data_IF_011424751839
#
_entry.id   IF_011424751839
#
_cell.length_a   1.000
_cell.length_b   1.000
_cell.length_c   1.000
_cell.angle_alpha   90.00
_cell.angle_beta   90.00
_cell.angle_gamma   90.00
#
_symmetry.space_group_name_H-M   'P 1'
#
loop_
_entity.id
_entity.type
_entity.pdbx_description
1 polymer ?
#
# COMPACT_ATOMS: atom_id res chain seq x y z
N UNK A 1 9.04 -39.07 10.33
CA UNK A 1 8.69 -37.96 9.50
C UNK A 1 6.84 -37.73 9.49
N UNK A 2 6.87 -36.38 10.13
CA UNK A 2 5.28 -36.07 9.32
C UNK A 2 5.05 -35.66 8.05
N UNK A 3 4.18 -35.86 8.22
CA UNK A 3 3.46 -35.82 6.65
C UNK A 3 2.74 -34.40 6.51
N UNK A 4 3.26 -33.51 5.91
CA UNK A 4 3.26 -31.92 5.56
C UNK A 4 1.41 -32.34 5.10
N UNK A 5 1.19 -31.11 5.91
CA UNK A 5 -0.74 -31.18 5.23
C UNK A 5 -0.63 -29.83 3.93
N UNK A 6 -1.79 -30.15 3.18
CA UNK A 6 -1.41 -29.37 2.26
C UNK A 6 -1.92 -27.77 2.55
N UNK A 7 -2.61 -27.46 3.72
CA UNK A 7 -2.36 -26.09 4.38
C UNK A 7 -1.02 -25.73 5.19
N UNK A 8 -0.32 -26.55 5.59
CA UNK A 8 0.99 -26.04 5.75
C UNK A 8 2.23 -25.74 4.77
N UNK A 9 2.13 -26.49 3.71
CA UNK A 9 2.79 -25.71 1.91
C UNK A 9 1.86 -24.80 1.71
N UNK A 10 0.77 -24.63 1.68
CA UNK A 10 -0.20 -23.61 0.81
C UNK A 10 1.20 -22.37 1.83
N UNK A 11 1.06 -22.04 2.79
CA UNK A 11 1.22 -21.07 4.32
C UNK A 11 2.58 -20.94 4.07
N UNK A 12 3.42 -22.11 4.08
CA UNK A 12 5.05 -21.48 4.01
C UNK A 12 5.30 -21.07 2.57
N UNK A 13 4.64 -21.50 1.45
CA UNK A 13 4.95 -20.94 0.14
C UNK A 13 4.10 -19.25 0.15
N UNK A 14 3.13 -18.56 0.47
CA UNK A 14 2.43 -17.64 0.96
C UNK A 14 2.96 -16.98 1.69
N UNK A 15 4.13 -16.94 2.51
CA UNK A 15 5.27 -16.23 3.53
C UNK A 15 6.21 -16.14 2.90
N UNK A 16 6.99 -17.23 1.91
CA UNK A 16 7.80 -16.98 1.22
C UNK A 16 7.97 -15.99 0.17
N UNK A 17 6.62 -16.15 -0.55
CA UNK A 17 6.16 -14.88 -1.99
C UNK A 17 6.05 -13.81 -1.56
N UNK A 18 5.78 -13.41 0.21
CA UNK A 18 5.28 -12.07 0.69
C UNK A 18 6.49 -11.35 1.29
N UNK A 19 7.43 -12.27 1.67
CA UNK A 19 8.64 -12.02 2.17
C UNK A 19 9.44 -11.76 0.63
N UNK A 20 8.98 -12.62 -0.28
CA UNK A 20 10.52 -11.74 -1.60
C UNK A 20 9.66 -10.57 -1.78
N UNK A 21 8.20 -10.46 -1.75
CA UNK A 21 7.30 -9.13 -2.19
C UNK A 21 7.67 -7.78 -1.19
N UNK A 22 7.89 -7.99 -0.51
CA UNK A 22 8.55 -7.15 0.53
C UNK A 22 9.50 -6.25 0.41
N UNK A 23 10.71 -7.09 -0.58
CA UNK A 23 11.63 -6.92 -0.72
C UNK A 23 11.73 -5.59 -1.91
N UNK A 24 12.33 -3.93 -1.08
CA UNK A 24 11.75 -2.86 -2.18
C UNK A 24 13.50 -2.29 -1.68
N UNK A 25 14.34 -2.09 -2.68
CA UNK A 25 15.36 -1.29 -2.77
C UNK A 25 15.41 0.50 -1.87
N UNK A 26 13.68 1.02 -2.67
CA UNK A 26 13.90 2.08 -2.08
C UNK A 26 12.37 2.23 -1.60
N UNK A 27 11.81 3.02 -0.74
CA UNK A 27 10.40 3.77 0.14
C UNK A 27 10.21 5.12 -0.27
N UNK A 28 9.98 5.87 -0.89
CA UNK A 28 9.23 7.10 -1.06
C UNK A 28 7.80 7.55 -0.01
N UNK A 29 7.91 8.32 0.62
CA UNK A 29 6.41 8.53 1.31
C UNK A 29 5.95 10.10 1.06
N UNK A 30 5.02 10.17 1.46
CA UNK A 30 4.06 11.37 1.28
C UNK A 30 3.03 11.67 2.38
N UNK A 31 3.15 12.74 3.20
CA UNK A 31 2.38 13.22 3.96
C UNK A 31 1.30 14.12 3.49
N UNK A 32 0.02 14.06 3.70
CA UNK A 32 -0.74 15.58 3.22
C UNK A 32 -1.40 16.16 4.22
N UNK A 33 -1.63 16.91 4.47
CA UNK A 33 -2.68 17.85 5.42
C UNK A 33 -2.70 19.14 5.13
N UNK A 34 -3.96 19.49 6.11
CA UNK A 34 -4.10 20.84 5.63
C UNK A 34 -3.67 21.76 6.52
N UNK A 35 -2.96 23.30 6.65
CA UNK A 35 -2.15 23.80 7.78
C UNK A 35 -3.48 24.15 8.75
N UNK A 36 -4.21 24.04 8.44
CA UNK A 36 -5.88 24.57 9.59
C UNK A 36 -6.64 23.41 9.85
N UNK A 37 -5.54 22.31 9.89
CA UNK A 37 -6.42 20.56 10.95
C UNK A 37 -6.17 20.81 12.10
N UNK A 38 -6.79 19.85 12.54
CA UNK A 38 -6.89 19.92 14.26
C UNK A 38 -6.13 18.98 14.99
N UNK A 39 -5.68 19.31 15.93
CA UNK A 39 -4.83 18.37 16.94
C UNK A 39 -4.71 16.42 16.23
N UNK A 40 -5.94 15.86 16.13
CA UNK A 40 -6.44 14.93 15.26
C UNK A 40 -5.04 14.48 14.59
N UNK A 41 -5.43 15.11 13.18
CA UNK A 41 -4.74 15.58 12.04
C UNK A 41 -3.43 15.28 12.11
N UNK A 42 -2.76 16.21 13.30
CA UNK A 42 -1.16 16.34 13.09
C UNK A 42 -1.04 14.78 13.98
N UNK A 43 -2.09 14.83 14.62
CA UNK A 43 -1.67 13.19 15.55
C UNK A 43 -1.40 12.42 14.90
N UNK A 44 -2.20 12.20 13.77
CA UNK A 44 -1.99 11.21 12.42
C UNK A 44 -1.34 11.54 12.03
N UNK A 45 -0.45 12.42 11.41
CA UNK A 45 0.54 12.24 10.49
C UNK A 45 1.80 11.83 11.39
N UNK A 46 2.00 12.66 12.79
CA UNK A 46 3.47 12.26 13.50
C UNK A 46 3.48 10.42 13.47
N UNK A 47 1.84 9.68 14.00
CA UNK A 47 1.75 8.55 13.80
C UNK A 47 2.51 7.91 12.39
N UNK A 48 1.92 8.29 11.39
CA UNK A 48 2.31 8.00 10.21
C UNK A 48 4.09 8.10 10.29
N UNK A 49 4.64 8.75 10.53
CA UNK A 49 6.01 8.85 11.14
C UNK A 49 6.78 7.83 11.40
N UNK A 50 6.14 7.55 13.09
CA UNK A 50 6.73 6.28 13.79
C UNK A 50 6.23 5.18 12.70
N UNK A 51 5.09 4.92 11.72
CA UNK A 51 5.16 4.05 11.22
C UNK A 51 6.46 3.63 10.13
N UNK A 52 6.69 4.45 9.45
CA UNK A 52 8.16 4.60 8.65
C UNK A 52 9.03 4.42 9.13
N UNK A 53 9.42 4.88 10.70
CA UNK A 53 10.39 4.22 11.85
C UNK A 53 10.35 2.73 11.85
N UNK A 54 9.39 2.47 12.17
CA UNK A 54 8.99 0.97 12.64
C UNK A 54 9.25 0.01 11.45
N UNK A 55 9.21 0.81 9.80
CA UNK A 55 9.33 0.12 8.63
C UNK A 55 11.22 0.22 8.37
N UNK A 56 11.57 1.26 8.90
CA UNK A 56 12.95 1.34 8.67
C UNK A 56 13.04 2.23 7.64
N UNK A 57 12.34 3.13 7.33
CA UNK A 57 12.69 3.53 5.96
C UNK A 57 12.36 5.43 6.04
N UNK A 58 12.72 5.93 4.85
CA UNK A 58 12.92 7.21 5.41
C UNK A 58 11.54 8.19 5.65
N UNK A 59 11.92 9.24 6.26
CA UNK A 59 10.83 9.92 6.72
C UNK A 59 9.88 9.84 5.60
N UNK A 60 8.59 10.70 6.31
CA UNK A 60 7.56 11.41 4.87
C UNK A 60 8.05 12.33 4.46
N UNK A 61 8.02 12.95 2.72
CA UNK A 61 7.97 14.24 2.47
C UNK A 61 6.79 15.13 3.40
N UNK A 62 6.58 16.13 3.97
CA UNK A 62 5.66 16.39 4.49
C UNK A 62 4.88 17.62 3.16
N UNK A 63 3.88 17.81 3.13
CA UNK A 63 3.23 18.66 2.40
C UNK A 63 2.16 19.13 2.85
N UNK A 64 2.11 20.62 3.70
CA UNK A 64 1.00 21.57 4.27
C UNK A 64 0.14 22.26 3.09
N UNK A 65 -0.99 21.94 3.37
CA UNK A 65 -1.81 22.46 2.12
C UNK A 65 -2.08 24.01 2.77
N UNK A 66 -2.32 24.99 2.23
CA UNK A 66 -3.24 26.37 2.59
C UNK A 66 -4.07 26.81 1.25
N UNK A 67 -4.27 28.37 1.52
CA UNK A 67 -5.25 29.10 1.12
C UNK A 67 -4.56 30.03 -0.14
N UNK A 68 -3.58 29.75 -0.03
CA UNK A 68 -2.96 31.02 -0.69
C UNK A 68 -2.60 31.08 -1.77
N UNK A 69 -2.33 30.26 -2.84
CA UNK A 69 -1.26 30.69 -4.07
C UNK A 69 -1.63 29.75 -5.52
N UNK A 70 -2.00 28.37 -5.23
CA UNK A 70 -2.42 27.41 -6.03
C UNK A 70 -3.61 26.57 -5.58
N UNK A 71 -4.55 25.94 -6.41
CA UNK A 71 -5.60 25.01 -6.57
C UNK A 71 -4.79 23.99 -5.78
N UNK A 72 -5.01 23.72 -4.85
CA UNK A 72 -4.46 22.43 -3.60
C UNK A 72 -4.23 21.20 -4.48
N UNK A 73 -5.26 20.98 -5.27
CA UNK A 73 -4.92 19.49 -6.19
C UNK A 73 -3.78 19.88 -7.24
N UNK A 74 -3.36 20.99 -7.39
CA UNK A 74 -2.37 20.87 -8.23
C UNK A 74 -0.99 20.79 -7.75
N UNK A 75 -0.50 21.13 -6.64
CA UNK A 75 0.11 21.09 -5.56
C UNK A 75 0.58 19.68 -5.08
N UNK A 76 -0.50 19.10 -4.84
CA UNK A 76 -0.46 18.14 -4.90
C UNK A 76 -0.01 16.77 -5.33
N UNK A 77 -0.60 16.62 -6.61
CA UNK A 77 -0.30 16.38 -8.12
C UNK A 77 1.10 16.30 -8.44
N UNK A 78 1.68 17.78 -8.22
CA UNK A 78 3.03 17.85 -8.83
C UNK A 78 3.97 17.02 -7.54
N UNK A 79 3.60 17.50 -6.57
CA UNK A 79 4.47 16.43 -5.59
C UNK A 79 4.70 14.81 -5.65
N UNK A 80 3.31 14.45 -6.31
CA UNK A 80 3.39 13.03 -5.89
C UNK A 80 4.45 12.68 -7.35
N UNK A 81 4.13 13.42 -8.52
CA UNK A 81 4.84 13.23 -10.11
C UNK A 81 6.66 13.52 -9.41
N UNK A 82 7.07 14.32 -8.57
CA UNK A 82 8.05 13.95 -8.24
C UNK A 82 8.99 12.39 -7.39
N UNK A 83 8.31 12.57 -6.30
CA UNK A 83 7.91 10.99 -6.24
C UNK A 83 7.76 9.88 -6.75
N UNK A 84 7.10 9.97 -7.96
CA UNK A 84 6.80 8.60 -8.65
C UNK A 84 8.14 9.11 -9.40
N UNK A 85 8.81 10.23 -10.13
CA UNK A 85 9.62 9.81 -11.07
C UNK A 85 10.72 9.88 -10.14
N UNK A 86 10.72 10.23 -8.90
CA UNK A 86 12.34 9.51 -8.54
C UNK A 86 12.32 7.56 -8.12
N UNK A 87 10.76 7.35 -7.72
CA UNK A 87 10.80 6.03 -7.47
C UNK A 87 11.48 5.21 -9.13
N UNK A 88 10.79 5.71 -9.54
CA UNK A 88 10.95 5.29 -11.42
C UNK A 88 12.57 4.89 -11.75
N UNK A 89 13.35 5.97 -10.93
CA UNK A 89 14.56 6.02 -11.38
C UNK A 89 15.75 5.06 -10.34
N UNK A 90 15.01 4.50 -9.42
CA UNK A 90 15.28 3.29 -8.43
C UNK A 90 15.25 1.99 -9.04
N UNK A 91 17.31 1.55 -8.88
CA UNK A 91 17.55 0.21 -9.58
C UNK A 91 16.72 -0.53 -8.46
N UNK A 92 15.95 -1.68 -8.95
CA UNK A 92 15.20 -2.57 -8.35
C UNK A 92 13.72 -1.72 -7.89
N UNK A 93 12.68 -2.83 -7.18
CA UNK A 93 11.59 -2.20 -7.08
C UNK A 93 11.46 -1.24 -5.62
N UNK A 94 10.63 -0.16 -6.21
CA UNK A 94 10.38 0.61 -5.05
C UNK A 94 8.67 1.01 -4.63
N UNK A 95 8.66 1.46 -3.29
CA UNK A 95 7.20 2.17 -2.86
C UNK A 95 7.18 3.15 -2.73
N UNK A 96 5.94 3.69 -3.08
CA UNK A 96 5.37 4.81 -2.97
C UNK A 96 4.11 4.93 -1.57
N UNK A 97 4.45 5.62 -0.68
CA UNK A 97 3.00 5.41 0.45
C UNK A 97 2.55 6.72 -0.13
N UNK A 98 1.35 7.31 0.11
CA UNK A 98 0.74 8.25 0.11
C UNK A 98 -0.26 8.41 1.24
N UNK A 99 0.17 9.38 2.48
CA UNK A 99 -0.77 9.35 3.64
C UNK A 99 -1.59 10.98 3.21
N UNK A 100 -2.74 10.74 3.45
CA UNK A 100 -3.43 12.29 3.70
C UNK A 100 -4.66 11.74 5.07
N UNK A 101 -4.46 12.63 6.23
CA UNK A 101 -5.19 13.17 7.19
C UNK A 101 -5.57 14.11 6.83
N UNK A 102 -6.70 14.46 7.17
CA UNK A 102 -7.85 15.17 7.25
C UNK A 102 -9.56 15.60 7.56
N UNK A 103 -9.97 15.93 6.38
CA UNK A 103 -11.53 16.11 5.76
C UNK A 103 -11.78 15.38 4.49
N UNK A 104 -12.47 14.69 4.15
CA UNK A 104 -13.14 13.89 3.06
C UNK A 104 -14.68 14.27 2.93
N UNK A 105 -14.99 14.64 1.98
CA UNK A 105 -16.72 15.11 1.77
C UNK A 105 -16.89 14.50 0.79
N UNK A 106 -18.09 13.75 0.40
CA UNK A 106 -18.88 12.75 -1.19
C UNK A 106 -19.10 14.15 -1.89
N UNK A 107 -18.57 13.92 -2.98
CA UNK A 107 -19.13 14.93 -4.13
C UNK A 107 -20.52 14.49 -4.68
N UNK A 108 -21.36 15.18 -4.61
CA UNK A 108 -23.41 14.91 -4.78
C UNK A 108 -23.39 14.07 -5.55
N UNK A 109 -22.57 14.64 -7.00
CA UNK A 109 -22.81 13.78 -7.99
C UNK A 109 -21.75 13.24 -8.98
N UNK A 110 -20.94 12.90 -7.91
CA UNK A 110 -20.11 11.77 -8.42
C UNK A 110 -19.50 10.70 -7.30
N UNK A 111 -19.04 9.58 -7.66
CA UNK A 111 -18.55 8.65 -6.53
C UNK A 111 -17.40 9.19 -5.98
N UNK A 112 -16.78 10.17 -5.86
CA UNK A 112 -15.43 11.00 -5.70
C UNK A 112 -15.48 11.06 -4.79
N UNK A 113 -14.83 10.91 -3.98
CA UNK A 113 -13.96 12.18 -2.23
C UNK A 113 -13.48 13.10 -2.80
N UNK A 114 -13.80 14.75 -2.29
CA UNK A 114 -13.01 15.72 -2.08
C UNK A 114 -12.47 15.81 -0.86
N UNK A 115 -10.80 16.27 -0.90
CA UNK A 115 -10.46 16.34 0.29
C UNK A 115 -9.90 17.75 0.39
N UNK A 116 -10.77 17.97 1.58
CA UNK A 116 -10.59 19.35 1.47
C UNK A 116 -10.31 19.82 2.77
N UNK A 117 -10.03 21.29 3.66
CA UNK A 117 -10.22 21.98 4.71
C UNK A 117 -11.23 21.72 5.43
N UNK A 118 -10.89 21.62 6.91
CA UNK A 118 -12.34 21.78 8.15
C UNK A 118 -13.01 22.55 8.01
N UNK A 119 -12.19 23.84 7.53
CA UNK A 119 -12.86 25.92 8.08
C UNK A 119 -13.39 26.08 6.93
N UNK A 120 -13.62 25.39 5.44
CA UNK A 120 -13.99 25.72 4.19
C UNK A 120 -14.26 24.67 3.77
N UNK A 121 -15.88 24.67 3.39
CA UNK A 121 -16.01 23.68 3.03
C UNK A 121 -16.17 24.00 1.32
N UNK A 122 -15.67 25.34 0.45
CA UNK A 122 -16.02 25.64 -0.27
C UNK A 122 -15.37 25.13 -1.81
N UNK A 123 -16.10 24.77 -2.59
CA UNK A 123 -15.40 24.09 -3.97
C UNK A 123 -14.06 24.45 -4.64
N UNK A 124 -13.87 25.50 -3.97
CA UNK A 124 -12.37 26.13 -4.27
C UNK A 124 -11.68 25.51 -3.57
N UNK A 125 -11.25 25.18 -2.31
CA UNK A 125 -10.10 24.74 -1.50
C UNK A 125 -10.59 22.85 -1.00
N UNK A 126 -11.30 22.23 -2.20
CA UNK A 126 -11.08 20.86 -2.28
C UNK A 126 -10.39 20.44 -3.31
N UNK A 127 -10.03 18.87 -3.14
CA UNK A 127 -9.65 18.39 -4.48
C UNK A 127 -10.23 17.23 -4.47
N UNK A 128 -10.08 16.44 -5.91
CA UNK A 128 -10.66 15.29 -6.02
C UNK A 128 -9.68 14.25 -5.71
N UNK A 129 -10.07 13.36 -4.83
CA UNK A 129 -8.98 12.08 -4.69
C UNK A 129 -8.43 11.05 -5.59
N UNK A 130 -9.37 10.96 -6.35
CA UNK A 130 -9.56 10.26 -7.21
C UNK A 130 -8.47 10.85 -8.78
N UNK A 131 -8.93 11.78 -9.12
CA UNK A 131 -8.19 12.38 -9.99
C UNK A 131 -6.53 12.80 -9.96
N UNK A 132 -6.20 13.37 -8.68
CA UNK A 132 -5.35 14.18 -8.41
C UNK A 132 -4.13 13.24 -7.34
N UNK A 133 -4.30 11.85 -7.09
CA UNK A 133 -3.87 11.26 -6.49
C UNK A 133 -3.68 9.83 -7.06
N UNK A 134 -4.54 9.17 -6.98
CA UNK A 134 -5.25 7.84 -6.89
C UNK A 134 -4.88 7.33 -9.01
N UNK A 135 -5.42 8.00 -9.86
CA UNK A 135 -5.44 8.24 -10.87
C UNK A 135 -3.78 8.37 -11.75
N UNK A 136 -2.85 9.30 -10.94
CA UNK A 136 -1.62 9.47 -11.17
C UNK A 136 -0.93 7.76 -11.27
N UNK A 137 -1.26 6.93 -10.20
CA UNK A 137 -0.73 5.47 -10.24
C UNK A 137 -1.31 4.72 -11.11
N UNK A 138 -1.97 4.80 -11.94
CA UNK A 138 -2.72 4.01 -12.92
C UNK A 138 -2.59 4.01 -14.51
N UNK A 139 -2.26 3.01 -14.75
CA UNK A 139 -1.85 2.97 -16.54
C UNK A 139 -2.99 3.95 -17.24
N UNK A 140 -1.81 4.62 -18.17
CA UNK A 140 -3.04 5.57 -19.30
C UNK A 140 -3.10 6.75 -18.61
N UNK A 141 -2.00 7.40 -17.84
CA UNK A 141 -1.41 8.78 -17.37
C UNK A 141 -0.36 8.52 -18.16
N UNK A 142 0.67 9.49 -18.66
CA UNK A 142 1.93 9.76 -19.37
C UNK A 142 2.89 9.73 -18.97
N UNK A 143 3.04 9.90 -17.85
CA UNK A 143 4.14 9.70 -16.66
C UNK A 143 4.54 8.57 -16.34
N UNK A 144 3.69 7.37 -16.37
CA UNK A 144 3.66 6.23 -15.53
C UNK A 144 3.70 5.01 -16.79
N UNK A 145 4.09 4.78 -18.42
CA UNK A 145 3.82 3.59 -18.76
C UNK A 145 5.15 2.83 -18.63
N UNK A 146 5.93 3.19 -17.99
CA UNK A 146 7.36 2.33 -17.85
C UNK A 146 7.55 2.31 -16.12
N UNK A 147 6.56 2.33 -14.91
CA UNK A 147 6.18 1.80 -13.65
C UNK A 147 6.34 0.46 -13.78
N UNK A 148 6.82 0.01 -13.89
CA UNK A 148 6.92 -1.70 -13.48
C UNK A 148 7.43 -2.16 -12.52
N UNK A 149 8.42 -1.38 -12.26
CA UNK A 149 9.11 -1.52 -11.07
C UNK A 149 8.66 -0.85 -9.84
N UNK A 150 7.32 0.17 -9.60
CA UNK A 150 7.09 1.05 -8.45
C UNK A 150 5.72 0.64 -7.75
N UNK A 151 5.65 -0.23 -6.68
CA UNK A 151 4.27 0.12 -6.19
C UNK A 151 3.87 1.00 -5.54
N UNK A 152 2.43 1.39 -5.76
CA UNK A 152 1.95 2.42 -4.49
C UNK A 152 0.47 2.38 -3.50
N UNK A 153 0.69 2.56 -2.63
CA UNK A 153 -0.50 2.74 -1.63
C UNK A 153 -0.61 3.54 -0.98
N UNK A 154 -1.91 4.01 -1.07
CA UNK A 154 -2.39 5.08 -0.62
C UNK A 154 -3.41 4.89 0.94
N UNK A 155 -3.17 5.82 1.54
CA UNK A 155 -3.94 5.21 3.12
C UNK A 155 -4.65 6.53 3.12
N UNK A 156 -5.71 6.45 2.83
CA UNK A 156 -6.68 7.89 3.78
C UNK A 156 -7.48 8.01 4.98
N UNK A 157 -6.46 8.39 5.89
CA UNK A 157 -7.03 8.56 7.10
C UNK A 157 -8.20 10.33 7.35
N UNK A 158 -9.36 9.80 6.74
CA UNK A 158 -10.41 10.60 6.43
C UNK A 158 -11.78 10.57 6.76
N UNK A 159 -12.25 11.40 7.20
CA UNK A 159 -13.84 11.29 7.13
C UNK A 159 -14.56 10.57 5.52
N UNK A 160 -16.12 10.12 5.50
CA UNK A 160 -16.13 9.63 4.30
C UNK A 160 -15.53 9.08 3.46
N UNK A 161 -14.85 8.31 3.27
CA UNK A 161 -13.95 7.57 1.79
C UNK A 161 -14.10 6.10 1.86
N UNK A 162 -15.42 6.34 1.55
CA UNK A 162 -16.77 5.42 0.85
C UNK A 162 -15.68 3.91 -0.58
N UNK A 163 -14.74 4.83 -0.92
CA UNK A 163 -13.62 4.03 -1.72
C UNK A 163 -13.89 4.42 -3.04
N UNK A 164 -13.43 4.25 -3.80
CA UNK A 164 -13.25 5.19 -5.05
C UNK A 164 -13.97 3.99 -5.99
N UNK A 165 -14.82 4.50 -7.18
CA UNK A 165 -16.29 3.93 -7.96
C UNK A 165 -15.29 2.61 -8.90
N UNK A 166 -14.29 2.81 -9.69
CA UNK A 166 -13.67 2.39 -10.05
C UNK A 166 -13.05 1.02 -9.82
N UNK A 167 -14.08 -0.06 -10.92
CA UNK A 167 -13.47 -1.82 -10.57
C UNK A 167 -11.99 -1.75 -11.15
N UNK A 168 -11.23 -2.58 -10.01
CA UNK A 168 -9.69 -3.10 -10.80
C UNK A 168 -9.58 -2.95 -11.93
N UNK A 169 -8.77 -2.90 -12.89
CA UNK A 169 -8.57 -2.66 -13.84
C UNK A 169 -8.55 -4.16 -14.42
N UNK A 170 -8.78 -4.83 -15.80
CA UNK A 170 -8.38 -6.15 -15.65
C UNK A 170 -7.27 -6.63 -16.12
N UNK A 171 -6.56 -5.56 -16.15
CA UNK A 171 -5.27 -5.73 -16.70
C UNK A 171 -4.36 -5.98 -15.29
N UNK A 172 -3.67 -6.99 -14.82
CA UNK A 172 -3.34 -7.06 -13.98
C UNK A 172 -1.50 -6.43 -14.38
N UNK A 173 -1.62 -5.47 -13.66
CA UNK A 173 -0.10 -4.47 -13.68
C UNK A 173 1.35 -5.30 -13.27
N UNK A 174 2.39 -5.19 -13.84
CA UNK A 174 3.39 -5.28 -13.13
C UNK A 174 3.73 -4.77 -11.78
N UNK A 175 2.59 -4.07 -11.70
CA UNK A 175 2.85 -3.20 -10.06
C UNK A 175 1.47 -3.05 -9.61
N UNK A 176 1.48 -3.27 -8.13
CA UNK A 176 0.63 -2.84 -7.68
C UNK A 176 0.09 -1.35 -7.22
N UNK A 177 -1.13 -0.98 -7.01
CA UNK A 177 -1.49 0.27 -6.50
C UNK A 177 -2.89 -0.50 -5.85
N UNK A 178 -2.93 0.15 -4.46
CA UNK A 178 -3.35 -0.05 -3.48
C UNK A 178 -4.22 0.85 -2.71
N UNK A 179 -5.15 1.03 -2.07
CA UNK A 179 -5.98 2.00 -1.65
C UNK A 179 -6.44 1.35 0.08
N UNK A 180 -5.84 2.25 0.83
CA UNK A 180 -6.26 1.90 2.40
C UNK A 180 -7.43 3.22 2.93
N UNK A 181 -8.32 2.85 3.72
CA UNK A 181 -9.44 4.11 3.64
C UNK A 181 -9.95 3.84 5.11
N UNK A 182 -10.31 4.92 5.83
CA UNK A 182 -11.12 5.15 7.49
C UNK A 182 -12.51 5.36 6.09
N UNK A 183 -13.24 4.16 6.74
CA UNK A 183 -15.29 4.62 6.60
C UNK A 183 -15.38 5.13 8.07
N UNK A 184 -15.71 6.42 8.37
CA UNK A 184 -16.72 6.87 9.52
C UNK A 184 -17.37 7.68 9.03
N UNK A 185 -18.90 7.09 9.69
CA UNK A 185 -20.19 7.78 9.64
C UNK A 185 -20.00 9.18 10.81
N UNK A 186 -20.38 8.45 12.03
CA UNK A 186 -20.12 9.42 13.10
C UNK A 186 -18.79 9.25 13.97
N UNK A 187 -17.94 10.23 13.94
CA UNK A 187 -16.82 10.38 14.84
C UNK A 187 -16.65 11.64 16.30
N UNK A 188 -16.59 11.13 17.16
CA UNK A 188 -15.93 11.65 18.24
C UNK A 188 -14.25 11.53 17.94
N UNK A 189 -13.84 12.66 18.28
CA UNK A 189 -12.12 13.33 18.08
C UNK A 189 -11.29 12.40 19.08
N UNK A 190 -12.05 11.90 19.79
CA UNK A 190 -11.58 10.72 20.91
C UNK A 190 -11.15 9.31 20.57
N UNK A 191 -11.67 9.08 19.43
CA UNK A 191 -11.48 7.73 19.06
C UNK A 191 -10.45 7.73 18.32
N UNK A 192 -9.29 6.57 18.15
CA UNK A 192 -8.18 6.61 17.48
C UNK A 192 -8.28 6.69 16.20
N UNK A 193 -7.65 7.09 15.33
CA UNK A 193 -7.55 7.58 13.84
C UNK A 193 -7.08 5.96 13.12
N UNK A 194 -7.45 6.04 11.74
CA UNK A 194 -6.59 4.65 11.19
C UNK A 194 -5.39 4.17 11.13
N UNK A 195 -4.50 5.46 10.81
CA UNK A 195 -3.15 5.58 11.24
C UNK A 195 -2.60 4.98 12.24
N UNK A 196 -3.39 5.39 13.93
CA UNK A 196 -3.11 5.05 14.90
C UNK A 196 -3.40 3.45 15.18
N UNK A 197 -4.69 2.85 14.40
CA UNK A 197 -4.50 1.39 14.62
C UNK A 197 -3.65 0.83 13.76
N UNK A 198 -3.30 1.14 12.98
CA UNK A 198 -1.86 0.57 11.52
C UNK A 198 -0.56 0.39 12.52
N UNK A 199 -0.75 1.70 13.15
CA UNK A 199 0.64 1.97 13.86
C UNK A 199 0.65 0.18 14.76
N UNK A 200 -0.38 0.39 15.87
CA UNK A 200 -0.63 -0.51 16.86
C UNK A 200 -0.20 -2.21 16.40
N UNK A 201 -1.06 -2.26 14.93
CA UNK A 201 -1.11 -3.72 14.32
C UNK A 201 0.46 -3.96 14.25
N UNK A 202 1.10 -2.74 13.48
CA UNK A 202 2.27 -3.11 12.75
C UNK A 202 3.10 -3.43 13.93
N UNK A 203 3.17 -2.49 14.94
CA UNK A 203 3.94 -2.78 16.35
C UNK A 203 3.56 -4.26 16.72
N UNK A 204 2.77 -4.46 17.22
CA UNK A 204 2.08 -5.45 17.39
C UNK A 204 2.77 -7.10 16.59
N UNK A 205 2.24 -6.63 15.23
CA UNK A 205 3.47 -8.04 14.45
C UNK A 205 5.26 -7.95 14.41
N UNK A 206 5.76 -6.64 14.59
CA UNK A 206 7.02 -6.48 14.95
C UNK A 206 7.59 -7.29 16.50
N UNK A 207 7.06 -7.29 17.25
CA UNK A 207 7.28 -7.31 18.33
C UNK A 207 6.65 -9.09 18.28
N UNK A 208 6.30 -9.90 17.79
CA UNK A 208 5.85 -10.98 17.49
C UNK A 208 7.63 -11.69 16.26
N UNK A 209 8.40 -11.00 15.99
CA UNK A 209 8.98 -11.36 14.77
C UNK A 209 8.74 -11.29 13.35
N UNK A 210 7.59 -10.71 13.14
CA UNK A 210 7.25 -10.22 11.29
C UNK A 210 8.12 -9.60 10.82
N UNK A 211 8.79 -10.26 9.27
CA UNK A 211 9.59 -9.73 8.89
C UNK A 211 8.78 -9.20 7.50
N UNK A 212 7.69 -8.87 7.64
CA UNK A 212 6.87 -8.13 6.45
C UNK A 212 5.59 -8.07 7.02
N UNK A 213 4.71 -6.96 6.26
CA UNK A 213 3.65 -6.92 6.90
C UNK A 213 2.43 -6.97 5.56
N UNK A 214 1.62 -7.32 5.16
CA UNK A 214 0.77 -7.59 4.21
C UNK A 214 -0.44 -6.26 4.59
N UNK A 215 -0.66 -5.38 3.66
CA UNK A 215 -2.00 -4.66 4.05
C UNK A 215 -2.88 -5.22 4.09
N UNK A 216 -3.45 -6.27 3.10
CA UNK A 216 -4.81 -6.74 3.03
C UNK A 216 -4.79 -8.12 4.20
N UNK A 217 -4.16 -8.23 4.75
CA UNK A 217 -4.28 -9.32 6.53
C UNK A 217 -4.33 -8.13 7.07
N UNK A 218 -3.49 -7.14 7.21
CA UNK A 218 -3.51 -5.83 8.48
C UNK A 218 -5.49 -5.26 7.88
N UNK A 219 -5.75 -5.16 6.81
CA UNK A 219 -7.29 -4.41 7.18
C UNK A 219 -7.93 -5.75 7.36
N UNK A 220 -7.65 -7.16 7.38
CA UNK A 220 -8.65 -8.13 7.72
C UNK A 220 -8.71 -8.41 9.46
N UNK A 221 -7.04 -7.95 9.91
CA UNK A 221 -7.10 -8.20 11.36
C UNK A 221 -7.97 -6.80 11.70
N UNK A 222 -8.16 -5.78 11.25
CA UNK A 222 -8.87 -4.24 11.94
C UNK A 222 -9.96 -4.54 11.51
N UNK A 223 -11.22 -5.43 10.97
CA UNK A 223 -11.69 -5.43 10.67
C UNK A 223 -12.33 -6.64 11.95
N UNK A 224 -11.62 -7.63 11.76
CA UNK A 224 -12.03 -8.63 13.13
C UNK A 224 -12.36 -7.90 14.80
N UNK A 225 -11.68 -6.93 14.60
CA UNK A 225 -12.12 -6.26 16.15
C UNK A 225 -12.73 -5.22 16.40
N UNK A 226 -14.18 -6.52 17.69
CA UNK A 226 -15.21 -5.73 17.82
C UNK A 226 -15.05 -4.73 18.51
N UNK A 227 -14.51 -4.02 18.69
CA UNK A 227 -13.86 -2.63 19.42
C UNK A 227 -13.67 -1.62 18.34
N UNK A 228 -13.18 -1.77 17.05
CA UNK A 228 -13.59 -0.49 16.35
C UNK A 228 -14.49 -0.08 15.46
N UNK A 229 -14.92 1.44 16.33
CA UNK A 229 -16.28 1.82 15.84
C UNK A 229 -15.91 2.79 14.37
N UNK A 230 -14.95 2.52 14.03
CA UNK A 230 -13.99 2.83 12.65
C UNK A 230 -14.48 1.44 11.49
N UNK A 231 -15.07 1.27 10.29
CA UNK A 231 -15.27 0.67 9.16
C UNK A 231 -13.53 1.14 8.43
N UNK A 232 -12.65 0.16 7.94
CA UNK A 232 -11.84 0.36 6.84
C UNK A 232 -12.39 -0.01 5.50
N UNK A 233 -11.74 0.65 4.21
CA UNK A 233 -12.51 0.32 3.16
C UNK A 233 -10.81 0.20 2.30
N UNK A 234 -10.79 -1.01 1.67
CA UNK A 234 -9.62 -1.62 1.25
C UNK A 234 -9.69 -2.38 -0.61
N UNK A 235 -9.02 -1.94 -1.18
CA UNK A 235 -9.16 -1.79 -2.77
C UNK A 235 -7.99 -1.96 -3.34
N UNK A 236 -7.87 -3.03 -3.52
CA UNK A 236 -6.72 -3.17 -4.84
C UNK A 236 -6.42 -2.52 -6.21
N UNK A 237 -6.46 -1.35 -6.79
CA UNK A 237 -6.68 -1.13 -8.18
C UNK A 237 -6.21 -1.14 -8.96
N UNK A 238 -5.34 -1.71 -9.13
CA UNK A 238 -3.89 -2.63 -9.78
C UNK A 238 -3.40 -3.48 -9.48
N UNK A 239 -3.12 -4.51 -10.07
CA UNK A 239 -2.05 -5.60 -9.64
C UNK A 239 -2.65 -6.60 -9.22
N UNK A 240 -2.03 -7.99 -9.04
CA UNK A 240 -2.71 -9.38 -8.55
C UNK A 240 -2.76 -9.73 -7.22
N UNK A 241 -2.10 -9.05 -6.73
CA UNK A 241 -1.60 -9.29 -4.87
C UNK A 241 -1.56 -7.91 -3.90
N UNK A 242 -1.68 -8.00 -2.39
CA UNK A 242 -1.58 -6.80 -2.06
C UNK A 242 -0.01 -6.74 -1.66
N UNK A 243 0.31 -5.11 -0.93
CA UNK A 243 1.07 -4.89 -1.02
C UNK A 243 2.15 -5.55 0.03
N UNK A 244 3.21 -5.98 0.32
CA UNK A 244 4.28 -6.28 1.56
C UNK A 244 4.63 -5.01 2.30
N UNK A 245 4.61 -4.87 3.45
CA UNK A 245 5.58 -3.33 3.72
C UNK A 245 6.98 -4.12 4.79
N UNK A 246 7.99 -3.68 4.34
CA UNK A 246 9.17 -4.46 5.06
C UNK A 246 8.87 -3.81 6.43
N UNK A 247 9.07 -4.40 7.09
CA UNK A 247 9.57 -4.68 8.68
C UNK A 247 11.14 -5.22 9.43
N UNK A 248 11.07 -5.81 8.31
CA UNK A 248 13.47 -6.06 8.51
C UNK A 248 14.01 -4.40 7.66
N UNK A 249 13.13 -3.23 7.19
CA UNK A 249 13.65 -2.60 6.34
C UNK A 249 14.02 -2.57 5.09
N UNK A 250 14.87 -2.11 4.46
CA UNK A 250 15.10 -1.56 2.67
C UNK A 250 16.06 -2.85 2.60
N UNK A 251 16.07 -4.12 1.54
CA UNK A 251 17.39 -4.45 1.27
C UNK A 251 18.01 -3.28 0.21
N UNK A 252 19.68 -3.86 0.50
CA UNK A 252 20.56 -3.10 -0.54
C UNK A 252 20.33 -3.20 -2.25
N UNK A 253 20.30 -2.64 -2.94
CA UNK A 253 19.93 -3.05 -4.90
C UNK A 253 21.06 -4.24 -4.76
N UNK A 254 21.06 -4.77 -5.44
CA UNK A 254 21.71 -6.06 -5.93
C UNK A 254 21.42 -5.33 -7.43
N UNK A 255 23.03 -4.74 -7.77
CA UNK A 255 23.11 -4.24 -9.40
C UNK A 255 22.13 -5.09 -10.84
N UNK A 256 21.39 -4.91 -10.91
CA UNK A 256 20.82 -5.36 -11.75
C UNK A 256 19.79 -4.33 -12.67
N UNK A 257 20.00 -4.09 -13.67
CA UNK A 257 19.33 -2.94 -14.20
C UNK A 257 17.70 -3.27 -14.41
N UNK A 258 17.44 -2.27 -14.25
CA UNK A 258 15.62 -2.47 -13.91
C UNK A 258 15.46 -2.87 -15.54
N UNK A 259 14.96 -3.73 -15.63
CA UNK A 259 14.33 -4.56 -16.91
C UNK A 259 12.96 -3.77 -16.64
N UNK A 260 12.33 -3.37 -17.51
CA UNK A 260 10.77 -3.38 -17.21
C UNK A 260 10.12 -4.91 -18.00
N UNK A 261 9.27 -5.44 -16.90
CA UNK A 261 9.07 -6.96 -17.22
C UNK A 261 8.18 -6.94 -18.62
N UNK A 262 8.80 -7.09 -19.63
CA UNK A 262 8.62 -7.80 -20.57
C UNK A 262 7.46 -8.93 -21.02
N UNK A 263 7.37 -10.15 -20.39
CA UNK A 263 6.73 -11.02 -20.46
C UNK A 263 6.42 -11.91 -18.72
N UNK A 264 4.79 -12.25 -19.04
CA UNK A 264 4.12 -12.56 -18.11
C UNK A 264 4.74 -14.09 -18.38
N UNK A 265 4.84 -15.34 -17.42
CA UNK A 265 4.84 -16.32 -17.44
C UNK A 265 3.98 -17.06 -16.30
N UNK A 266 2.83 -18.23 -16.35
CA UNK A 266 2.20 -18.78 -15.60
C UNK A 266 2.96 -20.49 -15.51
N UNK A 267 3.65 -20.36 -14.49
CA UNK A 267 4.33 -21.83 -13.87
C UNK A 267 3.45 -22.58 -13.15
N UNK A 268 3.53 -24.01 -13.71
CA UNK A 268 3.05 -24.85 -12.60
C UNK A 268 3.48 -25.47 -12.33
N UNK A 269 3.51 -25.92 -11.19
CA UNK A 269 4.24 -26.87 -10.30
C UNK A 269 3.98 -28.02 -10.29
N UNK A 270 3.78 -28.75 -10.32
CA UNK A 270 2.94 -30.17 -10.04
C UNK A 270 4.32 -30.71 -8.88
N UNK A 271 3.16 -30.97 -7.58
CA UNK A 271 3.89 -31.68 -6.74
C UNK A 271 3.20 -33.12 -5.74
N UNK A 272 4.25 -34.53 -6.10
CA UNK A 272 3.82 -34.92 -5.69
C UNK A 272 2.55 -35.29 -3.84
N UNK A 273 2.00 -36.27 -3.61
CA UNK A 273 1.35 -36.29 -2.66
C UNK A 273 2.19 -36.30 -1.15
N UNK A 274 3.57 -36.92 -1.26
CA UNK A 274 4.75 -37.21 -0.60
C UNK A 274 5.61 -36.59 -0.75
N UNK A 275 5.51 -34.89 -0.90
CA UNK A 275 6.55 -34.07 -0.71
C UNK A 275 6.87 -33.90 0.92
N UNK A 276 8.43 -34.04 0.63
CA UNK A 276 9.38 -34.26 2.64
C UNK A 276 9.28 -32.78 2.57
N UNK A 277 9.46 -32.14 3.43
CA UNK A 277 10.07 -30.95 4.49
C UNK A 277 11.02 -30.53 3.46
N UNK A 278 12.15 -31.53 3.10
CA UNK A 278 13.30 -30.98 2.04
C UNK A 278 13.22 -30.23 1.11
N UNK A 279 12.10 -31.43 0.39
CA UNK A 279 11.64 -30.50 -0.84
C UNK A 279 11.18 -29.02 -0.91
N UNK A 280 10.39 -28.91 0.35
CA UNK A 280 9.78 -27.78 -0.17
C UNK A 280 10.32 -26.13 0.63
N UNK A 281 11.53 -26.87 1.70
CA UNK A 281 12.68 -25.95 1.77
C UNK A 281 13.23 -25.31 0.72
N UNK A 282 13.65 -26.57 0.03
CA UNK A 282 14.52 -26.35 -1.61
C UNK A 282 13.32 -25.28 -2.70
N UNK A 283 12.37 -25.83 -2.13
CA UNK A 283 11.44 -24.29 -3.15
C UNK A 283 11.05 -23.20 -2.65
N UNK A 284 11.03 -23.25 -1.32
CA UNK A 284 10.94 -21.97 -0.67
C UNK A 284 12.64 -21.02 -1.13
N UNK A 285 13.38 -21.99 -0.78
CA UNK A 285 15.05 -21.13 -1.10
C UNK A 285 14.85 -20.57 -2.67
N UNK A 286 14.40 -21.59 -3.58
CA UNK A 286 14.50 -21.29 -5.01
C UNK A 286 13.27 -19.65 -5.05
N UNK A 287 12.37 -19.13 -4.53
CA UNK A 287 11.71 -18.19 -4.31
C UNK A 287 12.43 -17.26 -3.73
N UNK A 288 13.19 -17.46 -2.76
CA UNK A 288 13.36 -15.91 -2.33
C UNK A 288 14.97 -16.01 -2.65
N UNK A 289 15.46 -16.76 -3.49
CA UNK A 289 16.44 -16.35 -4.39
C UNK A 289 16.43 -15.87 -5.93
N UNK A 290 15.06 -16.05 -6.00
CA UNK A 290 14.25 -15.22 -7.23
C UNK A 290 14.88 -13.66 -7.12
N UNK A 291 15.26 -13.02 -8.33
CA UNK A 291 15.70 -12.00 -8.54
C UNK A 291 14.90 -10.83 -8.20
N UNK A 292 15.08 -9.81 -8.09
CA UNK A 292 14.46 -8.37 -7.27
C UNK A 292 13.26 -8.07 -8.42
N UNK A 293 13.68 -8.35 -10.02
CA UNK A 293 12.72 -8.32 -10.64
C UNK A 293 11.70 -9.11 -11.51
N UNK A 294 11.78 -10.03 -10.44
CA UNK A 294 10.80 -11.20 -10.44
C UNK A 294 9.19 -11.08 -9.39
N UNK A 295 8.52 -10.30 -9.99
CA UNK A 295 7.37 -10.49 -9.09
C UNK A 295 6.47 -12.12 -9.09
N UNK A 296 6.16 -12.40 -7.59
CA UNK A 296 5.43 -13.99 -7.49
C UNK A 296 3.89 -13.85 -7.04
N UNK A 297 3.24 -14.50 -7.56
CA UNK A 297 1.93 -14.44 -6.99
C UNK A 297 1.49 -16.15 -7.13
N UNK A 298 0.94 -16.43 -5.71
CA UNK A 298 0.37 -17.98 -5.76
C UNK A 298 -1.16 -17.92 -5.89
N UNK A 299 -1.48 -18.18 -6.86
CA UNK A 299 -3.12 -18.06 -7.87
C UNK A 299 -3.86 -19.36 -6.76
N UNK A 300 -3.26 -20.34 -6.95
CA UNK A 300 -4.11 -21.57 -5.76
C UNK A 300 -3.68 -22.67 -6.21
N UNK A 301 -3.67 -23.83 -5.11
CA UNK A 301 -2.86 -24.93 -4.75
C UNK A 301 -4.04 -25.60 -5.30
N UNK A 302 -4.40 -26.16 -6.61
CA UNK A 302 -5.78 -27.39 -6.87
C UNK A 302 -5.08 -28.66 -6.42
N UNK A 303 -6.10 -29.43 -5.89
CA UNK A 303 -5.41 -31.21 -5.75
C UNK A 303 -5.95 -31.89 -6.94
N UNK A 304 -4.77 -32.69 -7.07
CA UNK A 304 -5.04 -33.52 -8.42
C UNK A 304 -6.34 -34.53 -8.35
#
# INVERSE_FOLDING_TARGET
MSRLTGLDFRDTLTDAINEHNAEYAAVYSLSIRWASDDARTVAAATQFQNILEMLRVPDATELTLDHSDRPPGLRVQEKLRELLASAKRTTGRALVIVHYAGQGVLTRNSPSVDLCDRLNIRRFEAFDADTFLVSLALPGHYDLRDTANVDVLFVFDCKYFFGLPRPPLPNPGTHVVEVLAAVEEEYSPADPSLTEYLRKEIAGRQEKGAQYVEVADLVQTLWGRSSMKMTTNHSVKLGASSICLPLAGLKEPVHSPSIAPSVRALLTVQIADNVTREQLDQLVSFIRDAGPDIRLTLQGICPC
#
